data_IF_557687480311
#
_entry.id   IF_557687480311
#
_cell.length_a   1.000
_cell.length_b   1.000
_cell.length_c   1.000
_cell.angle_alpha   90.00
_cell.angle_beta   90.00
_cell.angle_gamma   90.00
#
_symmetry.space_group_name_H-M   'P 1'
#
loop_
_entity.id
_entity.type
_entity.pdbx_description
1 polymer ?
#
# COMPACT_ATOMS: atom_id res chain seq x y z
N UNK A 1 6.66 -54.14 2.89
CA UNK A 1 7.62 -53.28 3.57
C UNK A 1 7.42 -51.27 3.03
N UNK A 2 6.18 -51.58 3.67
CA UNK A 2 5.79 -50.10 2.93
C UNK A 2 5.92 -48.79 2.82
N UNK A 3 6.17 -48.13 2.22
CA UNK A 3 7.02 -46.55 1.81
C UNK A 3 5.88 -45.84 1.38
N UNK A 4 4.20 -45.70 1.97
CA UNK A 4 3.75 -44.74 1.96
C UNK A 4 2.91 -44.10 2.67
N UNK A 5 3.33 -44.18 3.87
CA UNK A 5 3.07 -43.14 4.84
C UNK A 5 3.26 -42.08 5.61
N UNK A 6 4.51 -41.49 4.91
CA UNK A 6 4.52 -40.08 5.56
C UNK A 6 3.94 -38.98 4.56
N UNK A 7 3.38 -38.93 3.34
CA UNK A 7 2.40 -37.62 2.69
C UNK A 7 1.47 -37.06 3.01
N UNK A 8 0.76 -37.74 4.23
CA UNK A 8 -0.53 -37.29 4.87
C UNK A 8 -0.94 -36.31 6.06
N UNK A 9 0.25 -35.93 6.18
CA UNK A 9 0.14 -35.13 7.90
C UNK A 9 0.89 -33.44 7.75
N UNK A 10 0.82 -33.14 6.69
CA UNK A 10 0.84 -31.55 6.24
C UNK A 10 -0.34 -30.70 6.19
N UNK A 11 -1.44 -31.41 6.36
CA UNK A 11 -2.82 -30.62 5.69
C UNK A 11 -3.48 -30.38 7.07
N UNK A 12 -2.64 -30.96 8.04
CA UNK A 12 -3.33 -30.68 9.22
C UNK A 12 -2.85 -29.56 10.24
N UNK A 13 -2.84 -28.61 10.19
CA UNK A 13 -2.20 -27.84 10.84
C UNK A 13 -1.74 -25.98 10.37
N UNK A 14 -3.42 -25.72 9.92
CA UNK A 14 -3.40 -24.00 9.41
C UNK A 14 -5.06 -23.67 10.16
N UNK A 15 -5.97 -24.62 9.63
CA UNK A 15 -7.28 -24.02 10.17
C UNK A 15 -8.11 -24.49 11.24
N UNK A 16 -7.76 -24.01 12.52
CA UNK A 16 -8.33 -23.90 13.98
C UNK A 16 -8.62 -22.65 14.53
N UNK A 17 -8.67 -21.62 13.85
CA UNK A 17 -9.66 -20.48 14.27
C UNK A 17 -10.95 -20.38 14.61
N UNK A 18 -10.92 -20.94 16.29
CA UNK A 18 -12.62 -20.77 17.10
C UNK A 18 -13.25 -20.44 16.06
N UNK A 19 -14.07 -21.42 15.79
CA UNK A 19 -15.57 -22.14 15.73
C UNK A 19 -16.77 -21.96 16.39
N UNK A 20 -16.45 -21.10 17.49
CA UNK A 20 -17.44 -21.18 18.76
C UNK A 20 -18.35 -20.09 19.02
N UNK A 21 -18.13 -19.01 17.45
CA UNK A 21 -18.73 -17.88 17.79
C UNK A 21 -19.62 -17.74 16.62
N UNK A 22 -19.94 -18.41 15.76
CA UNK A 22 -20.82 -18.08 14.84
C UNK A 22 -22.07 -18.14 15.16
N UNK A 23 -22.83 -17.19 14.66
CA UNK A 23 -24.51 -16.98 14.98
C UNK A 23 -24.61 -17.61 13.60
N UNK A 24 -25.45 -18.58 13.31
CA UNK A 24 -26.76 -19.12 12.32
C UNK A 24 -27.06 -17.61 11.28
N UNK A 25 -27.14 -17.84 10.20
CA UNK A 25 -27.50 -16.82 9.13
C UNK A 25 -29.03 -16.20 9.38
N UNK A 26 -30.24 -17.17 10.39
CA UNK A 26 -31.19 -16.27 10.51
C UNK A 26 -31.08 -15.43 11.63
N UNK A 27 -30.51 -15.76 12.84
CA UNK A 27 -30.54 -15.40 13.18
C UNK A 27 -29.26 -13.74 14.19
N UNK A 28 -28.61 -13.64 12.54
CA UNK A 28 -27.51 -12.30 12.31
C UNK A 28 -28.83 -11.59 11.58
N UNK A 29 -29.54 -12.03 10.61
CA UNK A 29 -30.75 -11.25 10.08
C UNK A 29 -32.29 -10.22 11.47
N UNK A 30 -32.13 -11.50 12.06
CA UNK A 30 -32.91 -11.04 13.11
C UNK A 30 -32.29 -9.58 14.20
N UNK A 31 -31.04 -10.17 14.30
CA UNK A 31 -30.18 -9.00 15.28
C UNK A 31 -30.04 -7.96 14.51
N UNK A 32 -29.72 -7.84 12.86
CA UNK A 32 -29.64 -6.81 12.45
C UNK A 32 -31.40 -5.90 12.09
N UNK A 33 -32.43 -7.06 11.71
CA UNK A 33 -33.52 -5.96 12.06
C UNK A 33 -33.76 -5.58 13.79
N UNK A 34 -33.81 -6.29 14.75
CA UNK A 34 -33.88 -5.20 16.31
C UNK A 34 -32.86 -4.43 16.05
N UNK A 35 -31.52 -4.65 15.70
CA UNK A 35 -30.55 -3.15 16.13
C UNK A 35 -31.13 -2.17 15.19
N UNK A 36 -31.12 -1.80 13.73
CA UNK A 36 -31.62 -1.34 13.02
C UNK A 36 -33.24 -0.26 13.59
N UNK A 37 -34.01 -1.18 14.38
CA UNK A 37 -35.25 -0.74 14.88
C UNK A 37 -34.99 -0.23 16.41
N UNK A 38 -33.58 0.35 16.54
CA UNK A 38 -33.05 1.11 17.89
C UNK A 38 -33.36 0.55 19.08
N UNK A 39 -33.11 -1.09 18.92
CA UNK A 39 -33.18 -1.53 20.23
C UNK A 39 -31.73 -1.63 20.89
N UNK A 40 -32.18 -1.94 22.13
CA UNK A 40 -30.40 -2.02 23.27
C UNK A 40 -29.81 -3.13 22.43
N UNK A 41 -28.35 -3.18 22.16
CA UNK A 41 -27.74 -3.90 21.89
C UNK A 41 -27.90 -5.94 23.11
N UNK A 42 -27.78 -5.29 24.05
CA UNK A 42 -27.62 -6.12 25.50
C UNK A 42 -29.04 -6.79 25.37
N UNK A 43 -30.19 -5.93 25.09
CA UNK A 43 -31.58 -6.43 25.01
C UNK A 43 -32.17 -7.24 23.70
N UNK A 44 -31.31 -6.60 22.57
CA UNK A 44 -31.46 -7.76 21.59
C UNK A 44 -30.36 -8.84 21.54
N UNK A 45 -29.65 -8.91 22.50
CA UNK A 45 -28.68 -10.53 22.46
C UNK A 45 -29.80 -11.31 23.64
N UNK A 46 -30.11 -10.60 24.65
CA UNK A 46 -31.20 -11.00 25.50
C UNK A 46 -32.69 -12.13 24.77
N UNK A 47 -33.75 -11.39 24.11
CA UNK A 47 -34.20 -11.99 22.79
C UNK A 47 -33.86 -13.05 22.13
N UNK A 48 -32.58 -13.16 21.77
CA UNK A 48 -32.26 -14.32 20.44
C UNK A 48 -31.40 -15.05 21.27
N UNK A 49 -31.21 -15.12 22.71
CA UNK A 49 -30.39 -16.04 23.41
C UNK A 49 -29.35 -15.97 23.14
N UNK A 50 -28.52 -14.92 22.45
CA UNK A 50 -27.59 -14.33 22.43
C UNK A 50 -26.15 -14.30 23.23
N UNK A 51 -24.65 -14.51 23.44
CA UNK A 51 -24.07 -13.68 24.33
C UNK A 51 -23.91 -12.04 24.02
N UNK A 52 -23.94 -11.26 24.75
CA UNK A 52 -24.25 -9.82 24.95
C UNK A 52 -22.81 -9.80 23.94
N UNK A 53 -21.72 -9.99 24.37
CA UNK A 53 -20.60 -9.72 23.59
C UNK A 53 -20.77 -9.47 21.96
N UNK A 54 -21.05 -11.51 21.79
CA UNK A 54 -21.33 -11.12 20.06
C UNK A 54 -22.45 -9.85 19.58
N UNK A 55 -23.09 -9.37 20.30
CA UNK A 55 -24.06 -8.62 19.63
C UNK A 55 -22.63 -6.90 20.02
N UNK A 56 -21.97 -7.06 20.80
CA UNK A 56 -21.12 -5.75 20.86
C UNK A 56 -20.23 -5.75 19.77
N UNK A 57 -19.48 -7.10 19.36
CA UNK A 57 -18.49 -7.31 18.25
C UNK A 57 -19.34 -6.71 17.12
N UNK A 58 -20.67 -7.59 16.85
CA UNK A 58 -21.24 -7.45 15.63
C UNK A 58 -21.67 -5.63 15.36
N UNK A 59 -21.90 -5.11 16.18
CA UNK A 59 -22.44 -3.75 15.64
C UNK A 59 -20.92 -2.71 15.83
N UNK A 60 -19.49 -3.27 16.73
CA UNK A 60 -18.34 -2.71 16.14
C UNK A 60 -18.15 -2.76 14.90
N UNK A 61 -18.46 -3.94 14.17
CA UNK A 61 -18.07 -4.32 13.00
C UNK A 61 -18.71 -3.98 11.31
N UNK A 62 -20.28 -3.45 12.47
CA UNK A 62 -21.33 -2.94 10.95
C UNK A 62 -20.74 -1.40 11.50
N UNK A 63 -20.64 -0.63 12.70
CA UNK A 63 -20.25 0.92 11.99
C UNK A 63 -19.09 0.99 11.74
N UNK A 64 -18.02 -0.17 12.05
CA UNK A 64 -16.37 -0.11 11.53
C UNK A 64 -16.91 0.16 9.63
N UNK A 65 -17.61 -0.74 8.87
CA UNK A 65 -17.87 -1.15 7.88
C UNK A 65 -18.54 0.26 7.32
N UNK A 66 -19.27 1.14 8.17
CA UNK A 66 -20.23 1.95 7.76
C UNK A 66 -19.19 3.21 7.56
N UNK A 67 -18.25 3.64 8.60
CA UNK A 67 -17.05 4.54 8.59
C UNK A 67 -16.39 4.05 7.57
N UNK A 68 -16.18 2.88 7.16
CA UNK A 68 -15.21 3.17 5.49
C UNK A 68 -15.81 3.12 4.15
N UNK A 69 -17.50 3.00 4.50
CA UNK A 69 -17.92 3.13 3.13
C UNK A 69 -18.05 4.81 3.15
N UNK A 70 -18.48 5.66 3.81
CA UNK A 70 -18.72 7.09 4.46
C UNK A 70 -17.11 7.39 3.78
N UNK A 71 -15.39 6.85 4.40
CA UNK A 71 -14.47 7.16 3.78
C UNK A 71 -14.40 7.21 2.40
N UNK A 72 -14.60 5.80 1.88
CA UNK A 72 -14.60 5.49 0.43
C UNK A 72 -15.34 6.88 -0.49
N UNK A 73 -16.80 7.08 -0.42
CA UNK A 73 -17.54 7.73 -0.85
C UNK A 73 -17.47 8.98 -0.74
N UNK A 74 -16.28 9.69 0.45
CA UNK A 74 -15.84 11.38 0.65
C UNK A 74 -14.45 11.12 -0.82
N UNK A 75 -13.32 9.96 -0.27
CA UNK A 75 -12.19 10.13 -1.10
C UNK A 75 -12.87 9.59 -2.81
N UNK A 76 -14.23 8.91 -3.13
CA UNK A 76 -14.25 9.26 -4.64
C UNK A 76 -15.03 10.74 -5.16
N UNK A 77 -15.03 11.39 -3.55
CA UNK A 77 -15.46 12.89 -4.48
C UNK A 77 -14.43 13.91 -4.74
N UNK A 78 -13.07 13.49 -3.99
CA UNK A 78 -12.05 13.82 -4.12
C UNK A 78 -10.90 12.61 -4.10
N UNK A 79 -10.74 12.02 -5.38
CA UNK A 79 -9.21 10.94 -5.60
C UNK A 79 -8.35 11.41 -5.26
N UNK A 80 -7.95 12.61 -5.42
CA UNK A 80 -6.58 13.06 -4.92
C UNK A 80 -6.31 13.27 -3.22
N UNK A 81 -7.19 13.35 -2.33
CA UNK A 81 -7.19 13.20 -1.28
C UNK A 81 -6.91 11.86 -0.72
N UNK A 82 -7.20 10.53 -1.68
CA UNK A 82 -6.67 9.14 -1.74
C UNK A 82 -5.11 8.87 -1.32
N UNK A 83 -4.29 9.62 -2.53
CA UNK A 83 -2.79 9.39 -2.05
C UNK A 83 -2.68 10.21 -0.69
N UNK A 84 -1.81 9.62 0.06
CA UNK A 84 -1.72 9.76 1.63
C UNK A 84 0.35 9.46 0.97
N UNK A 85 0.92 10.12 2.38
CA UNK A 85 2.64 10.23 2.28
C UNK A 85 2.99 9.12 2.28
N UNK A 86 2.43 7.86 3.30
CA UNK A 86 2.91 6.68 3.61
C UNK A 86 2.16 5.38 2.67
N UNK A 87 0.78 6.01 2.72
CA UNK A 87 -0.21 4.91 1.87
C UNK A 87 -1.26 5.30 0.77
N UNK A 88 -1.60 4.50 -0.03
CA UNK A 88 -2.80 4.98 -1.02
C UNK A 88 -4.04 3.85 -0.86
N UNK A 89 -5.15 4.70 -0.87
CA UNK A 89 -6.58 4.16 -0.55
C UNK A 89 -7.02 3.49 -1.65
N UNK A 90 -7.48 2.29 -1.67
CA UNK A 90 -8.15 1.85 -3.13
C UNK A 90 -9.87 2.40 -3.01
N UNK A 91 -10.21 2.90 -4.39
CA UNK A 91 -11.52 3.65 -4.10
C UNK A 91 -12.88 2.47 -4.57
N UNK A 92 -12.08 1.26 -4.63
CA UNK A 92 -13.20 0.04 -4.94
C UNK A 92 -13.11 -0.32 -3.23
N UNK A 93 -12.06 -0.65 -2.72
CA UNK A 93 -12.35 -1.79 -1.57
C UNK A 93 -12.21 -1.16 -0.64
N UNK A 94 -11.43 0.30 -0.24
CA UNK A 94 -10.91 0.49 0.78
C UNK A 94 -9.86 0.49 1.63
N UNK A 95 -9.41 -0.55 1.04
CA UNK A 95 -7.74 -0.97 1.76
C UNK A 95 -6.78 -0.46 1.25
N UNK A 96 -5.92 -0.38 2.52
CA UNK A 96 -4.65 0.95 2.07
C UNK A 96 -3.26 0.11 1.79
N UNK A 97 -2.57 0.70 0.70
CA UNK A 97 -1.49 -0.03 -0.10
C UNK A 97 -0.10 1.17 -0.19
N UNK A 98 0.46 0.72 -0.61
CA UNK A 98 1.69 1.47 -0.89
C UNK A 98 1.96 2.01 -2.06
N UNK A 99 1.18 0.82 -3.30
CA UNK A 99 1.08 1.05 -4.36
C UNK A 99 0.45 0.41 -4.97
N UNK A 100 -0.30 0.32 -5.48
CA UNK A 100 -1.81 -0.31 -6.18
C UNK A 100 -0.82 -0.54 -7.31
N UNK A 101 -0.76 -2.13 -7.26
CA UNK A 101 -0.22 -2.88 -8.21
C UNK A 101 -1.53 -2.96 -9.63
N UNK A 102 -0.97 -3.72 -10.56
CA UNK A 102 -1.62 -4.12 -11.44
C UNK A 102 -2.28 -5.65 -11.14
N UNK A 103 -2.02 -6.52 -10.66
CA UNK A 103 -2.65 -7.90 -9.39
C UNK A 103 -3.79 -7.10 -8.84
N UNK A 104 -3.67 -5.99 -7.83
CA UNK A 104 -4.80 -5.40 -7.60
C UNK A 104 -5.94 -5.10 -7.97
N UNK A 105 -5.70 -4.16 -8.90
CA UNK A 105 -6.67 -3.97 -10.03
C UNK A 105 -7.61 -4.76 -10.87
N UNK A 106 -6.91 -5.91 -11.51
CA UNK A 106 -7.48 -7.01 -11.91
C UNK A 106 -8.40 -7.69 -11.07
N UNK A 107 -7.75 -7.86 -9.88
CA UNK A 107 -9.04 -8.79 -9.19
C UNK A 107 -10.54 -7.62 -8.59
N UNK A 108 -10.32 -6.63 -9.21
CA UNK A 108 -11.91 -5.78 -9.45
C UNK A 108 -11.74 -5.39 -10.96
N UNK A 109 -11.25 -6.31 -11.81
CA UNK A 109 -11.48 -6.35 -13.63
C UNK A 109 -11.06 -4.73 -14.40
N UNK A 110 -10.12 -3.57 -13.35
CA UNK A 110 -9.63 -2.37 -13.74
C UNK A 110 -8.44 -2.75 -13.77
N UNK A 111 -7.62 -2.04 -15.41
CA UNK A 111 -6.45 -1.99 -15.52
C UNK A 111 -5.87 -0.39 -14.93
N UNK A 112 -4.58 -0.04 -14.75
CA UNK A 112 -4.19 1.04 -14.46
C UNK A 112 -4.93 2.01 -15.11
N UNK A 113 -4.95 2.39 -16.40
CA UNK A 113 -5.57 3.18 -17.08
C UNK A 113 -7.18 3.31 -16.82
N UNK A 114 -7.46 2.46 -17.24
CA UNK A 114 -9.10 2.09 -16.95
C UNK A 114 -9.20 2.94 -15.40
N UNK A 115 -8.98 2.17 -14.66
CA UNK A 115 -8.65 2.72 -13.24
C UNK A 115 -8.69 4.62 -13.11
N UNK A 116 -7.81 5.11 -13.53
CA UNK A 116 -7.42 6.66 -13.41
C UNK A 116 -8.81 6.90 -14.80
N UNK A 117 -8.97 6.92 -15.45
CA UNK A 117 -10.22 6.98 -16.27
C UNK A 117 -11.36 7.33 -15.34
N UNK A 118 -11.85 5.90 -14.44
CA UNK A 118 -13.17 5.73 -13.89
C UNK A 118 -13.28 6.78 -12.91
N UNK A 119 -12.01 6.72 -12.04
CA UNK A 119 -11.93 7.92 -10.82
C UNK A 119 -11.44 9.43 -10.95
N UNK A 120 -10.99 9.68 -12.57
CA UNK A 120 -10.79 11.12 -12.67
C UNK A 120 -9.60 11.26 -12.48
N UNK A 121 -8.36 10.23 -12.55
CA UNK A 121 -7.12 10.61 -11.88
C UNK A 121 -6.81 11.36 -13.18
N UNK A 122 -6.03 12.25 -13.31
CA UNK A 122 -4.42 12.29 -15.02
C UNK A 122 -3.55 11.55 -14.88
N UNK A 123 -3.95 10.96 -16.36
CA UNK A 123 -3.10 10.35 -16.72
C UNK A 123 -1.47 9.92 -16.07
N UNK A 124 -1.12 11.16 -15.79
CA UNK A 124 0.45 10.88 -15.53
C UNK A 124 0.64 10.55 -14.05
N UNK A 125 -0.49 10.77 -13.26
CA UNK A 125 -0.43 10.83 -11.57
C UNK A 125 -0.18 9.23 -11.46
N UNK A 126 1.05 8.62 -10.28
CA UNK A 126 1.34 7.51 -10.08
C UNK A 126 0.16 6.92 -9.11
N UNK A 127 -0.33 5.96 -9.31
CA UNK A 127 -1.13 4.84 -8.18
C UNK A 127 -0.56 4.39 -7.38
N UNK A 128 0.90 5.38 -6.40
CA UNK A 128 1.96 4.97 -5.43
C UNK A 128 1.53 6.14 -4.30
N UNK A 129 1.88 6.02 -2.93
CA UNK A 129 2.29 6.75 -2.11
C UNK A 129 3.34 8.03 -2.39
N UNK A 130 3.35 9.21 -2.05
CA UNK A 130 4.13 10.22 -2.66
C UNK A 130 5.67 9.20 -1.80
N UNK A 131 5.92 8.74 -0.61
CA UNK A 131 7.17 8.46 -0.39
C UNK A 131 7.86 7.43 -1.54
N UNK A 132 6.65 6.50 -2.09
CA UNK A 132 6.94 4.73 -2.85
C UNK A 132 7.98 6.16 -4.35
N UNK A 133 6.90 7.13 -4.76
CA UNK A 133 6.80 7.75 -5.77
C UNK A 133 8.34 8.15 -5.41
N UNK A 134 8.72 9.26 -4.39
CA UNK A 134 10.14 9.37 -4.23
C UNK A 134 11.03 8.24 -4.45
N UNK A 135 10.82 7.19 -3.61
CA UNK A 135 11.53 5.55 -3.89
C UNK A 135 12.30 5.41 -5.08
N UNK A 136 11.23 5.37 -6.13
CA UNK A 136 11.21 4.94 -7.19
C UNK A 136 12.23 6.32 -8.14
N UNK A 137 12.06 7.57 -8.05
CA UNK A 137 12.34 8.44 -8.91
C UNK A 137 13.82 8.53 -7.80
N UNK A 138 14.35 8.06 -6.78
CA UNK A 138 15.85 7.93 -6.47
C UNK A 138 16.28 7.12 -6.92
N UNK A 139 15.36 5.89 -7.52
CA UNK A 139 16.00 4.79 -7.79
C UNK A 139 16.39 4.71 -9.22
N UNK A 140 15.10 5.29 -9.84
CA UNK A 140 15.18 5.82 -11.20
C UNK A 140 16.93 6.73 -12.01
N UNK A 141 17.02 8.13 -10.83
CA UNK A 141 18.23 8.80 -10.58
C UNK A 141 19.11 7.77 -11.08
N UNK A 142 19.79 7.48 -9.96
CA UNK A 142 20.02 6.00 -9.27
C UNK A 142 20.84 5.29 -10.44
N UNK A 143 19.82 4.40 -11.56
CA UNK A 143 19.92 3.46 -12.58
C UNK A 143 20.02 4.36 -13.58
N UNK A 144 19.60 5.80 -14.39
CA UNK A 144 20.60 6.95 -15.25
C UNK A 144 21.63 7.14 -14.76
N UNK A 145 22.20 7.20 -13.96
CA UNK A 145 23.34 6.98 -13.32
C UNK A 145 24.75 6.34 -14.31
N UNK A 146 23.54 5.02 -14.09
CA UNK A 146 24.75 3.54 -14.55
C UNK A 146 25.11 3.76 -15.73
N UNK A 147 23.93 4.07 -16.29
CA UNK A 147 24.05 4.15 -18.11
C UNK A 147 25.00 5.22 -18.37
N UNK A 148 26.05 4.84 -19.06
CA UNK A 148 27.09 6.24 -19.60
C UNK A 148 26.73 7.06 -20.68
N UNK A 149 25.72 6.61 -21.22
CA UNK A 149 24.68 8.12 -22.09
C UNK A 149 24.17 8.76 -21.15
N UNK A 150 23.74 8.70 -19.91
CA UNK A 150 22.86 9.55 -19.54
C UNK A 150 23.63 9.88 -17.93
N UNK A 151 25.22 10.15 -17.79
CA UNK A 151 25.70 10.60 -16.94
C UNK A 151 26.35 12.03 -17.69
N UNK A 152 25.93 13.13 -16.77
CA UNK A 152 26.73 14.48 -17.07
C UNK A 152 28.20 14.19 -17.43
N UNK A 153 28.73 14.94 -18.55
CA UNK A 153 29.65 15.44 -19.19
C UNK A 153 30.58 16.25 -17.92
N UNK A 154 30.99 15.33 -17.19
CA UNK A 154 31.52 15.98 -16.27
C UNK A 154 33.48 15.58 -16.87
N UNK A 155 34.12 16.16 -16.96
CA UNK A 155 36.06 15.44 -17.28
C UNK A 155 36.60 15.26 -16.01
N UNK A 156 37.42 14.85 -16.38
CA UNK A 156 38.26 14.41 -14.44
C UNK A 156 39.23 15.67 -14.31
N UNK A 157 39.78 17.00 -15.94
CA UNK A 157 40.36 18.14 -15.42
C UNK A 157 39.67 18.67 -14.29
N UNK A 158 38.08 18.68 -14.44
CA UNK A 158 37.14 19.80 -13.87
C UNK A 158 37.33 19.56 -12.33
N UNK A 159 37.20 18.13 -12.19
CA UNK A 159 37.21 17.54 -11.28
C UNK A 159 38.95 18.12 -10.04
N UNK A 160 39.53 17.70 -10.89
CA UNK A 160 41.02 18.17 -10.41
C UNK A 160 41.46 19.71 -10.24
N UNK A 161 40.94 20.64 -11.18
CA UNK A 161 40.99 21.82 -10.72
C UNK A 161 39.97 22.54 -9.82
N UNK A 162 38.77 21.59 -9.42
CA UNK A 162 37.87 22.35 -8.24
C UNK A 162 39.01 21.76 -6.54
N UNK A 163 39.51 20.54 -6.92
CA UNK A 163 40.39 19.77 -5.69
C UNK A 163 41.66 21.12 -5.45
N UNK A 164 42.15 21.56 -6.48
CA UNK A 164 43.48 21.88 -6.65
C UNK A 164 43.14 23.50 -6.24
N UNK A 165 41.57 24.14 -5.80
CA UNK A 165 41.34 25.34 -5.03
C UNK A 165 41.10 24.77 -3.97
N UNK A 166 41.26 23.49 -3.37
CA UNK A 166 40.99 23.27 -2.35
C UNK A 166 39.31 22.98 -1.77
N UNK A 167 38.34 22.40 -3.05
CA UNK A 167 37.48 22.30 -2.22
C UNK A 167 37.32 20.70 -2.46
N UNK A 168 36.61 20.45 -0.89
CA UNK A 168 36.46 18.75 -0.64
C UNK A 168 35.34 18.28 -1.87
N UNK A 169 35.50 16.84 -1.92
CA UNK A 169 34.52 16.00 -2.35
C UNK A 169 32.89 16.11 -2.30
N UNK A 170 33.15 16.43 -1.45
CA UNK A 170 31.40 16.88 -0.85
C UNK A 170 30.97 18.29 -1.90
N UNK A 171 32.12 19.36 -1.43
CA UNK A 171 31.75 20.73 -2.35
C UNK A 171 31.87 20.31 -3.68
N UNK A 172 32.46 19.40 -4.51
CA UNK A 172 32.68 19.55 -5.79
C UNK A 172 31.23 18.75 -6.25
N UNK A 173 31.07 17.53 -5.32
CA UNK A 173 29.75 17.15 -5.96
C UNK A 173 28.58 18.00 -5.60
N UNK A 174 27.96 18.93 -4.93
CA UNK A 174 27.45 19.99 -4.80
C UNK A 174 27.62 21.00 -5.57
N UNK A 175 28.54 21.24 -6.20
CA UNK A 175 28.72 22.69 -7.48
C UNK A 175 28.79 21.84 -8.56
N UNK A 176 29.18 20.44 -9.09
CA UNK A 176 28.71 19.59 -10.29
C UNK A 176 27.91 19.37 -10.19
N UNK A 177 26.95 19.26 -8.94
CA UNK A 177 25.65 18.49 -9.70
C UNK A 177 25.60 16.61 -9.47
N UNK A 178 26.99 16.22 -9.21
CA UNK A 178 27.20 14.53 -9.55
C UNK A 178 27.30 14.05 -8.14
N UNK A 179 27.37 13.07 -8.38
CA UNK A 179 27.30 11.50 -7.10
C UNK A 179 28.79 11.80 -6.94
N UNK A 180 29.20 11.81 -5.61
CA UNK A 180 30.18 11.02 -5.08
C UNK A 180 30.80 10.08 -5.84
N UNK A 181 30.42 9.02 -5.95
CA UNK A 181 30.73 7.82 -6.39
C UNK A 181 31.32 7.96 -8.25
N UNK A 182 30.53 9.12 -8.68
CA UNK A 182 31.30 9.52 -9.88
C UNK A 182 32.99 10.01 -9.58
N UNK A 183 32.47 10.93 -9.03
CA UNK A 183 34.19 11.98 -8.80
C UNK A 183 35.18 10.73 -8.41
N UNK A 184 35.11 9.78 -7.78
CA UNK A 184 35.69 8.90 -7.76
C UNK A 184 36.18 7.89 -8.20
N UNK A 185 35.46 7.85 -9.36
CA UNK A 185 35.04 6.87 -10.38
C UNK A 185 35.84 7.62 -11.51
N UNK A 186 35.62 9.16 -11.96
CA UNK A 186 36.52 9.64 -13.04
C UNK A 186 38.19 9.89 -12.43
N UNK A 187 38.02 10.03 -11.23
CA UNK A 187 39.46 10.47 -10.62
C UNK A 187 40.41 8.89 -10.89
N UNK A 188 39.53 7.67 -10.83
CA UNK A 188 40.26 6.52 -11.10
C UNK A 188 40.30 6.27 -12.98
N UNK A 189 39.71 6.61 -13.47
CA UNK A 189 39.93 6.72 -15.20
C UNK A 189 41.25 6.67 -15.31
N UNK A 190 42.51 6.28 -16.45
CA UNK A 190 43.68 6.42 -16.23
C UNK A 190 43.20 7.69 -17.44
#
# INVERSE_FOLDING_TARGET
MDKSSQHSQQEQCSAKKSTANLLSVDEYEELSKLLALGTDPDIAALKLGIQPNTVKEYTKRQKKAQRNSEKISRLKADPMAAINNTTITCLVCGQEFKVLTANHLATHGHTGKSYKKTFGYAPDVALMSREQLKKQENRDQRLNWANPACRPDVTKDQILTLREQGCKVDAISAELGISRSLIYRRLKEV
#
